data_IF_912333536675
#
_entry.id   IF_912333536675
#
_cell.length_a   1.000
_cell.length_b   1.000
_cell.length_c   1.000
_cell.angle_alpha   90.00
_cell.angle_beta   90.00
_cell.angle_gamma   90.00
#
_symmetry.space_group_name_H-M   'P 1'
#
loop_
_entity.id
_entity.type
_entity.pdbx_description
1 polymer ?
#
# COMPACT_ATOMS: atom_id res chain seq x y z
N UNK A 1 -3.60 -11.74 2.14
CA UNK A 1 -3.03 -11.20 1.26
C UNK A 1 -2.10 -11.16 0.08
N UNK A 2 -1.88 -12.43 -0.46
CA UNK A 2 -1.45 -13.02 -1.88
C UNK A 2 -1.89 -12.72 -2.79
N UNK A 3 -3.34 -12.02 -2.77
CA UNK A 3 -4.28 -11.97 -3.94
C UNK A 3 -3.83 -10.72 -5.00
N UNK A 4 -3.47 -9.61 -4.23
CA UNK A 4 -2.57 -8.08 -4.59
C UNK A 4 -1.38 -8.48 -5.48
N UNK A 5 -1.23 -7.60 -6.28
CA UNK A 5 -0.51 -7.57 -7.72
C UNK A 5 0.59 -7.11 -6.46
N UNK A 6 1.84 -7.72 -6.60
CA UNK A 6 3.41 -7.15 -6.46
C UNK A 6 3.35 -7.89 -4.77
N UNK A 7 2.19 -8.24 -4.08
CA UNK A 7 2.35 -9.19 -2.97
C UNK A 7 2.56 -10.14 -3.24
N UNK A 8 3.92 -10.76 -2.62
CA UNK A 8 4.01 -12.77 -2.67
C UNK A 8 3.80 -12.86 -1.31
N UNK A 9 4.25 -14.31 -0.79
CA UNK A 9 4.86 -14.73 -0.02
C UNK A 9 5.40 -14.40 1.43
N UNK A 10 6.25 -13.79 0.74
CA UNK A 10 7.72 -12.96 1.66
C UNK A 10 6.89 -11.62 2.42
N UNK A 11 6.59 -11.17 1.25
CA UNK A 11 5.75 -9.71 1.89
C UNK A 11 4.57 -9.66 1.92
N UNK A 12 3.90 -11.00 2.33
CA UNK A 12 2.39 -11.38 2.82
C UNK A 12 3.10 -11.87 4.48
N UNK A 13 3.68 -12.52 4.85
CA UNK A 13 4.23 -12.68 6.06
C UNK A 13 4.99 -11.36 6.36
N UNK A 14 5.62 -10.57 6.38
CA UNK A 14 6.31 -9.21 6.98
C UNK A 14 4.97 -8.66 7.34
N UNK A 15 4.00 -8.65 6.15
CA UNK A 15 2.87 -7.62 6.58
C UNK A 15 1.72 -8.35 7.91
N UNK A 16 1.80 -9.86 7.48
CA UNK A 16 1.20 -10.54 8.93
C UNK A 16 1.60 -9.98 10.16
N UNK A 17 3.54 -10.86 10.19
CA UNK A 17 3.96 -10.52 11.22
C UNK A 17 4.17 -8.99 11.69
N UNK A 18 4.43 -7.79 11.31
CA UNK A 18 5.17 -6.54 11.32
C UNK A 18 3.77 -5.47 12.02
N UNK A 19 2.50 -6.23 11.37
CA UNK A 19 1.27 -5.34 11.82
C UNK A 19 0.56 -5.85 12.93
N UNK A 20 0.47 -7.39 13.20
CA UNK A 20 0.02 -8.47 14.09
C UNK A 20 -1.68 -7.76 14.00
N UNK A 21 -1.84 -7.42 15.71
CA UNK A 21 -3.10 -7.42 15.54
C UNK A 21 -4.19 -5.80 14.79
N UNK A 22 -4.31 -6.19 13.44
CA UNK A 22 -4.63 -4.89 12.83
C UNK A 22 -6.12 -3.98 13.47
N UNK A 23 -6.68 -4.72 14.38
CA UNK A 23 -8.12 -3.99 15.15
C UNK A 23 -7.34 -3.06 16.07
N UNK A 24 -6.18 -2.60 16.01
CA UNK A 24 -5.04 -1.46 16.96
C UNK A 24 -5.04 -0.06 16.05
N UNK A 25 -5.48 -0.45 14.82
CA UNK A 25 -5.89 0.84 13.73
C UNK A 25 -7.06 0.97 13.72
N UNK A 26 -7.87 2.10 14.02
CA UNK A 26 -9.16 2.75 13.64
C UNK A 26 -9.56 2.89 12.31
N UNK A 27 -8.48 3.78 11.76
CA UNK A 27 -8.68 4.12 10.33
C UNK A 27 -7.31 3.97 9.64
N UNK A 28 -6.95 3.45 7.98
CA UNK A 28 -6.19 3.85 7.70
C UNK A 28 -4.86 4.25 7.14
N UNK A 29 -5.35 5.93 7.53
CA UNK A 29 -4.28 6.76 7.70
C UNK A 29 -3.44 6.48 8.96
N UNK A 30 -3.79 5.84 10.15
CA UNK A 30 -3.21 5.59 11.82
C UNK A 30 -1.74 4.61 10.87
N UNK A 31 -2.11 3.38 10.51
CA UNK A 31 -1.26 2.76 9.50
C UNK A 31 -0.21 2.74 9.06
N UNK A 32 -0.89 4.12 7.81
CA UNK A 32 -0.23 4.90 7.14
C UNK A 32 0.97 5.26 8.08
N UNK A 33 0.79 6.45 9.16
CA UNK A 33 1.66 7.23 9.73
C UNK A 33 2.67 6.37 10.86
N UNK A 34 2.29 5.08 11.22
CA UNK A 34 2.99 4.29 11.92
C UNK A 34 4.09 3.29 11.28
N UNK A 35 4.12 3.13 9.69
CA UNK A 35 4.65 2.29 8.99
C UNK A 35 5.63 3.80 8.53
N UNK A 36 5.43 4.82 8.39
CA UNK A 36 6.30 6.34 8.68
C UNK A 36 6.70 6.47 6.51
N UNK A 37 4.94 6.11 6.05
CA UNK A 37 4.87 6.31 4.77
C UNK A 37 4.09 7.88 4.75
N UNK A 38 3.53 8.90 6.12
CA UNK A 38 3.35 9.91 6.08
C UNK A 38 4.38 10.87 5.60
N UNK A 39 3.75 12.01 5.11
CA UNK A 39 4.71 13.29 4.88
C UNK A 39 4.95 13.60 6.50
N UNK A 40 6.14 13.88 6.38
CA UNK A 40 6.53 14.54 7.90
C UNK A 40 6.27 16.31 7.56
N UNK A 41 5.79 16.49 8.86
CA UNK A 41 4.90 17.70 9.03
C UNK A 41 6.15 18.48 10.52
N UNK A 42 6.41 19.34 10.11
CA UNK A 42 6.80 19.93 11.36
C UNK A 42 5.92 21.75 10.83
N UNK A 43 4.84 21.95 12.24
CA UNK A 43 4.29 22.95 12.04
C UNK A 43 4.54 23.79 13.76
N UNK A 44 5.15 24.57 13.60
CA UNK A 44 5.22 25.73 14.78
C UNK A 44 4.96 27.08 14.26
N UNK A 45 4.42 28.02 15.58
CA UNK A 45 4.32 29.41 14.93
C UNK A 45 3.41 29.76 13.91
N UNK A 46 2.54 28.72 13.62
CA UNK A 46 1.71 29.41 12.41
C UNK A 46 2.32 29.26 10.93
N UNK A 47 3.56 28.18 10.58
CA UNK A 47 3.96 27.81 9.77
C UNK A 47 4.40 26.67 9.85
N UNK A 48 3.54 26.40 8.44
CA UNK A 48 3.07 24.69 7.79
C UNK A 48 3.93 24.04 6.94
N UNK A 49 5.66 23.57 7.49
CA UNK A 49 6.49 23.13 6.71
C UNK A 49 6.43 21.63 6.09
N UNK A 50 5.81 20.96 5.29
CA UNK A 50 5.77 19.41 4.28
C UNK A 50 6.92 19.50 4.09
N UNK A 51 7.39 18.17 4.33
CA UNK A 51 8.72 17.50 4.03
C UNK A 51 8.79 16.23 3.54
N UNK A 52 9.80 15.18 2.86
CA UNK A 52 9.67 14.13 2.71
C UNK A 52 8.93 13.06 3.41
N UNK A 53 8.94 11.92 2.92
CA UNK A 53 8.54 10.99 3.58
C UNK A 53 9.26 10.80 4.98
N UNK A 54 8.51 10.20 6.65
CA UNK A 54 9.43 10.03 7.27
C UNK A 54 10.40 8.92 7.04
N UNK A 55 11.53 9.26 7.98
CA UNK A 55 12.22 8.18 7.86
C UNK A 55 11.90 7.18 9.35
N UNK A 56 10.97 7.42 10.36
CA UNK A 56 10.74 6.87 11.60
C UNK A 56 9.38 6.18 11.09
N UNK A 57 9.31 4.97 11.81
CA UNK A 57 8.17 4.15 11.87
C UNK A 57 8.77 2.89 10.95
N UNK A 58 8.08 1.70 10.52
CA UNK A 58 8.61 0.24 10.56
C UNK A 58 9.47 0.13 9.36
N UNK A 59 10.65 0.11 9.33
CA UNK A 59 11.13 -0.42 7.92
C UNK A 59 10.80 -1.42 6.70
N UNK A 60 10.59 -2.28 7.79
CA UNK A 60 9.97 -3.53 6.62
C UNK A 60 9.01 -3.45 6.13
N UNK A 61 7.90 -2.88 6.36
CA UNK A 61 6.56 -2.39 6.19
C UNK A 61 6.95 -1.68 4.86
N UNK A 62 7.56 -0.65 5.06
CA UNK A 62 7.71 0.20 4.38
C UNK A 62 8.90 -0.23 3.05
N UNK A 63 9.59 -0.98 3.07
CA UNK A 63 10.54 -1.72 2.30
C UNK A 63 8.96 -2.74 1.22
N UNK A 64 8.63 -3.68 2.03
CA UNK A 64 7.90 -4.25 1.36
C UNK A 64 6.94 -3.85 0.55
N UNK A 65 5.97 -2.62 1.07
CA UNK A 65 5.48 -2.19 0.33
C UNK A 65 5.93 -1.26 -0.67
N UNK A 66 6.92 -0.73 -0.85
CA UNK A 66 7.20 0.11 -2.02
C UNK A 66 8.33 -0.95 -2.99
N UNK A 67 8.28 -2.18 -2.64
CA UNK A 67 9.04 -3.38 -3.49
C UNK A 67 7.36 -3.78 -4.30
N UNK A 68 6.80 -3.90 -3.42
CA UNK A 68 5.30 -4.63 -4.12
C UNK A 68 5.35 -3.47 -5.27
N UNK A 69 5.44 -2.27 -4.97
CA UNK A 69 4.81 -1.32 -6.46
C UNK A 69 5.81 -1.09 -6.96
N UNK A 70 6.98 -1.69 -7.66
CA UNK A 70 8.03 -1.14 -8.47
C UNK A 70 7.45 -0.98 -9.63
N UNK A 71 6.55 -1.81 -10.24
CA UNK A 71 6.19 -1.63 -11.53
C UNK A 71 4.58 -1.81 -11.59
N UNK A 72 4.06 -2.51 -10.90
CA UNK A 72 2.52 -2.80 -10.70
C UNK A 72 1.54 -2.28 -10.83
N UNK A 73 1.92 -0.40 -10.62
CA UNK A 73 1.13 0.58 -10.96
C UNK A 73 0.66 0.59 -12.10
N UNK A 74 1.49 0.43 -13.39
CA UNK A 74 1.70 0.76 -14.43
C UNK A 74 0.69 -0.47 -15.15
N UNK A 75 0.23 -0.86 -14.83
CA UNK A 75 -1.07 -1.89 -15.77
C UNK A 75 -1.66 -2.57 -14.87
N UNK A 76 -3.35 -2.08 -15.03
CA UNK A 76 -4.23 -3.09 -14.04
C UNK A 76 -4.45 -4.49 -14.98
N UNK A 77 -3.19 -5.23 -15.48
CA UNK A 77 -3.47 -6.76 -15.78
C UNK A 77 -3.26 -7.80 -14.63
N UNK A 78 -4.15 -8.50 -15.09
CA UNK A 78 -4.03 -9.46 -14.12
C UNK A 78 -3.09 -10.85 -15.00
N UNK A 79 -2.11 -11.00 -14.19
CA UNK A 79 -1.17 -12.42 -14.86
C UNK A 79 -1.68 -13.35 -14.46
N UNK A 80 -1.50 -15.00 -14.97
CA UNK A 80 -1.79 -15.88 -15.26
C UNK A 80 -1.81 -16.57 -13.46
N UNK A 81 -0.19 -15.88 -13.20
CA UNK A 81 0.04 -16.35 -11.68
C UNK A 81 -1.12 -15.75 -10.42
N UNK A 82 -1.56 -14.40 -10.57
CA UNK A 82 -1.81 -13.94 -9.66
C UNK A 82 -3.51 -14.07 -9.96
N UNK A 83 -4.26 -14.76 -10.93
CA UNK A 83 -5.27 -15.66 -11.36
C UNK A 83 -5.09 -16.81 -10.56
N UNK A 84 -4.14 -17.66 -10.92
CA UNK A 84 -3.82 -18.90 -9.80
C UNK A 84 -3.98 -18.83 -8.60
N UNK A 85 -3.33 -17.43 -7.86
CA UNK A 85 -3.44 -17.26 -6.09
C UNK A 85 -4.77 -16.93 -5.63
N UNK A 86 -5.75 -16.47 -6.43
CA UNK A 86 -7.24 -16.15 -6.24
C UNK A 86 -7.70 -17.43 -6.27
N UNK A 87 -8.03 -18.46 -6.74
CA UNK A 87 -8.86 -19.10 -6.81
C UNK A 87 -9.47 -19.85 -5.44
N UNK A 88 -8.47 -19.82 -4.56
CA UNK A 88 -8.99 -20.23 -3.02
C UNK A 88 -9.13 -19.12 -1.74
N UNK A 89 -9.12 -18.03 -2.55
CA UNK A 89 -9.76 -16.57 -1.85
C UNK A 89 -10.80 -16.19 -1.58
N UNK A 90 -11.27 -15.72 -0.76
CA UNK A 90 -12.88 -14.86 -0.20
C UNK A 90 -12.65 -14.05 -1.19
N UNK A 91 -14.28 -13.89 -2.14
CA UNK A 91 -14.49 -12.79 -3.50
C UNK A 91 -14.21 -11.25 -2.67
N UNK A 92 -14.61 -11.58 -1.58
CA UNK A 92 -14.54 -10.14 -0.83
C UNK A 92 -12.79 -9.25 -0.95
N UNK A 93 -12.11 -10.05 -0.80
CA UNK A 93 -10.96 -9.87 -0.60
C UNK A 93 -10.52 -9.43 -2.02
N UNK A 94 -10.75 -10.50 -2.73
CA UNK A 94 -10.15 -10.58 -4.43
C UNK A 94 -10.95 -8.79 -4.66
N UNK A 95 -12.09 -8.26 -4.32
CA UNK A 95 -12.64 -6.97 -4.57
C UNK A 95 -11.99 -5.67 -4.26
N UNK A 96 -11.20 -5.86 -3.10
CA UNK A 96 -10.84 -4.81 -2.32
C UNK A 96 -9.13 -5.26 -3.16
N UNK A 97 -8.69 -5.69 -3.58
CA UNK A 97 -7.38 -6.02 -4.11
C UNK A 97 -7.76 -5.13 -5.78
N UNK A 98 -8.95 -5.57 -6.45
CA UNK A 98 -8.94 -5.12 -7.38
C UNK A 98 -9.39 -3.85 -7.70
N UNK A 99 -10.01 -2.76 -6.65
CA UNK A 99 -9.91 -1.67 -6.26
C UNK A 99 -8.65 -0.76 -6.25
N UNK A 100 -8.09 -2.19 -5.41
CA UNK A 100 -6.85 -1.09 -5.17
C UNK A 100 -5.87 -1.13 -6.41
N UNK A 101 -5.79 -1.98 -7.11
CA UNK A 101 -5.30 -2.49 -8.92
C UNK A 101 -5.49 -1.36 -9.33
N UNK A 102 -7.14 -0.74 -9.49
CA UNK A 102 -7.66 0.16 -10.58
C UNK A 102 -7.32 1.73 -10.10
N UNK A 103 -7.34 2.02 -8.60
CA UNK A 103 -6.74 2.90 -8.12
C UNK A 103 -5.03 3.40 -8.19
N UNK A 104 -4.84 2.20 -8.18
CA UNK A 104 -2.86 2.25 -8.48
C UNK A 104 -2.48 2.57 -10.23
N UNK A 105 -3.34 2.11 -10.37
CA UNK A 105 -3.20 2.32 -12.24
C UNK A 105 -2.93 3.66 -12.62
N UNK A 106 -4.50 4.17 -12.11
CA UNK A 106 -4.95 5.47 -12.45
C UNK A 106 -4.81 6.72 -12.00
N UNK A 107 -3.83 6.54 -10.50
CA UNK A 107 -2.98 7.31 -9.59
C UNK A 107 -1.79 7.51 -10.59
N UNK A 108 -0.96 6.60 -10.49
CA UNK A 108 0.44 5.68 -11.27
C UNK A 108 0.25 6.59 -12.52
N UNK A 109 -0.30 6.06 -13.07
CA UNK A 109 -0.52 7.08 -14.92
C UNK A 109 -0.55 8.62 -14.50
N UNK A 110 -1.30 9.07 -13.82
CA UNK A 110 -1.45 10.72 -13.57
C UNK A 110 -0.55 11.36 -13.00
N UNK A 111 0.51 10.42 -12.16
CA UNK A 111 1.46 11.01 -11.98
C UNK A 111 2.65 11.01 -12.99
N UNK A 112 2.81 9.74 -13.32
CA UNK A 112 3.76 9.51 -14.50
C UNK A 112 4.09 10.64 -15.74
N UNK A 113 2.77 11.23 -16.21
CA UNK A 113 2.02 11.71 -17.24
C UNK A 113 2.19 12.91 -16.65
N UNK A 114 2.17 13.72 -15.58
CA UNK A 114 2.52 15.00 -14.80
C UNK A 114 3.98 14.77 -14.86
N UNK A 115 5.00 14.17 -15.14
CA UNK A 115 6.31 14.16 -15.15
C UNK A 115 6.70 14.26 -13.89
N UNK A 116 6.36 13.21 -12.88
CA UNK A 116 6.56 13.04 -11.47
C UNK A 116 7.92 11.75 -11.53
N UNK A 117 9.15 11.98 -11.17
CA UNK A 117 9.94 10.74 -11.21
C UNK A 117 9.31 9.73 -10.44
N UNK A 118 9.57 8.54 -11.37
CA UNK A 118 9.18 7.18 -10.88
C UNK A 118 9.27 6.63 -9.70
N UNK A 119 10.56 7.12 -8.66
CA UNK A 119 10.44 6.73 -7.65
C UNK A 119 9.15 7.67 -6.45
N UNK A 120 9.00 8.66 -6.99
CA UNK A 120 7.93 9.54 -5.96
C UNK A 120 6.51 8.73 -6.67
N UNK A 121 6.32 8.37 -7.38
CA UNK A 121 5.20 7.77 -7.79
C UNK A 121 4.69 6.09 -7.23
N UNK A 122 6.23 5.83 -7.07
CA UNK A 122 6.41 4.48 -6.49
C UNK A 122 5.73 4.55 -4.96
N UNK A 123 6.22 5.72 -4.30
CA UNK A 123 5.96 6.03 -2.95
C UNK A 123 4.08 6.37 -2.82
N UNK A 124 3.84 6.94 -3.78
CA UNK A 124 2.21 7.42 -3.82
C UNK A 124 1.60 6.76 -4.03
N UNK A 125 1.75 5.47 -5.00
CA UNK A 125 1.29 4.14 -4.53
C UNK A 125 1.16 3.45 -3.91
N UNK A 126 2.50 3.49 -3.26
CA UNK A 126 2.58 2.26 -2.20
C UNK A 126 1.57 2.53 -0.50
N UNK A 127 1.43 4.37 -0.71
CA UNK A 127 1.05 5.26 0.30
C UNK A 127 -0.95 4.37 0.19
N UNK A 128 -1.27 4.24 -1.16
CA UNK A 128 -3.14 4.41 -1.22
C UNK A 128 -2.88 2.68 -0.27
N UNK A 129 -1.84 1.81 -1.16
CA UNK A 129 -1.93 0.24 -0.99
C UNK A 129 -1.86 -0.10 0.29
N UNK A 130 -1.29 0.32 1.67
CA UNK A 130 -1.66 0.59 2.67
C UNK A 130 -3.01 0.58 3.08
N UNK A 131 -3.66 1.59 2.81
CA UNK A 131 -5.41 1.83 2.71
C UNK A 131 -6.31 0.28 2.63
N UNK A 132 -5.96 -0.33 1.64
CA UNK A 132 -6.53 -1.21 0.88
C UNK A 132 -6.25 -2.73 1.65
N UNK A 133 -5.11 -2.72 1.92
CA UNK A 133 -4.40 -3.87 2.80
C UNK A 133 -5.20 -3.89 4.65
N UNK A 134 -5.16 -2.64 5.11
CA UNK A 134 -6.19 -2.48 6.10
C UNK A 134 -7.27 -2.87 5.99
N UNK A 135 -8.11 -2.59 5.07
CA UNK A 135 -9.48 -2.88 5.05
C UNK A 135 -9.49 -4.99 4.47
N UNK A 136 -8.77 -5.16 4.11
CA UNK A 136 -8.55 -6.57 3.70
C UNK A 136 -7.88 -7.09 4.93
N UNK A 137 -7.70 -6.82 5.73
CA UNK A 137 -7.12 -7.20 6.74
C UNK A 137 -8.19 -6.74 8.21
N UNK A 138 -8.74 -5.76 8.29
CA UNK A 138 -10.03 -5.63 9.20
C UNK A 138 -11.05 -6.63 8.77
N UNK A 139 -11.26 -6.84 7.20
CA UNK A 139 -12.51 -7.78 6.74
C UNK A 139 -12.28 -9.41 7.53
N UNK A 140 -10.77 -9.81 7.14
CA UNK A 140 -10.02 -11.00 7.58
C UNK A 140 -10.53 -10.89 9.22
N UNK A 141 -10.25 -9.91 10.07
CA UNK A 141 -10.10 -10.36 11.50
C UNK A 141 -11.46 -9.64 11.90
N UNK A 142 -12.70 -9.79 11.16
CA UNK A 142 -13.70 -9.42 11.72
C UNK A 142 -14.55 -10.58 11.44
#
# INVERSE_FOLDING_TARGET
MTCYKGIKNLFALTMITEIGNVKRFSHPRQLVSWIGMDIREYSSGGKHNRFGMTKHGNRYLRTAFIEANQRGYRTARISKDLKARRKNTDPGIINIADRCLRRLNKKGNRLLLAGKHPNKVKVACAREMVGFVWESLHKAAA
#
